data_IF_350813090527
#
_entry.id   IF_350813090527
#
_cell.length_a   1.000
_cell.length_b   1.000
_cell.length_c   1.000
_cell.angle_alpha   90.00
_cell.angle_beta   90.00
_cell.angle_gamma   90.00
#
_symmetry.space_group_name_H-M   'P 1'
#
loop_
_entity.id
_entity.type
_entity.pdbx_description
1 polymer ?
#
# COMPACT_ATOMS: atom_id res chain seq x y z
N UNK A 1 -38.33 -3.16 9.55
CA UNK A 1 -37.43 -2.58 8.47
C UNK A 1 -36.25 -2.82 9.10
N UNK A 2 -35.49 -3.46 9.13
CA UNK A 2 -34.27 -3.94 10.28
C UNK A 2 -33.20 -3.35 8.80
N UNK A 3 -32.22 -2.29 9.13
CA UNK A 3 -30.80 -1.65 8.77
C UNK A 3 -29.96 -2.11 9.33
N UNK A 4 -29.82 -3.30 8.72
CA UNK A 4 -28.25 -4.08 8.47
C UNK A 4 -27.73 -3.18 8.40
N UNK A 5 -26.47 -2.35 9.10
CA UNK A 5 -25.33 -1.66 9.52
C UNK A 5 -24.89 -2.76 10.81
N UNK A 6 -23.85 -3.95 10.00
CA UNK A 6 -23.62 -4.42 10.89
C UNK A 6 -22.10 -3.87 11.02
N UNK A 7 -21.86 -3.85 12.13
CA UNK A 7 -20.05 -3.06 12.93
C UNK A 7 -19.02 -3.69 11.65
N UNK A 8 -18.23 -3.20 11.28
CA UNK A 8 -17.57 -2.95 10.31
C UNK A 8 -16.62 -3.80 10.35
N UNK A 9 -16.41 -4.84 9.23
CA UNK A 9 -15.52 -5.90 9.32
C UNK A 9 -14.22 -5.32 8.75
N UNK A 10 -14.19 -4.12 8.88
CA UNK A 10 -12.69 -2.45 8.25
C UNK A 10 -13.23 -1.52 9.11
N UNK A 11 -12.98 -1.72 10.25
CA UNK A 11 -12.86 -0.84 11.34
C UNK A 11 -11.77 0.79 10.84
N UNK A 12 -11.87 1.45 9.90
CA UNK A 12 -11.29 2.08 9.44
C UNK A 12 -11.88 3.61 9.17
N UNK A 13 -11.36 4.49 9.73
CA UNK A 13 -11.38 5.56 9.79
C UNK A 13 -11.23 6.80 9.17
N UNK A 14 -11.52 6.13 7.60
CA UNK A 14 -11.55 7.33 6.68
C UNK A 14 -12.40 8.44 6.30
N UNK A 15 -13.44 8.33 6.41
CA UNK A 15 -14.84 9.31 6.14
C UNK A 15 -14.05 10.11 7.38
N UNK A 16 -13.77 9.85 8.79
CA UNK A 16 -13.80 10.51 9.91
C UNK A 16 -12.35 11.73 9.11
N UNK A 17 -11.53 10.63 8.75
CA UNK A 17 -10.56 11.48 8.20
C UNK A 17 -10.89 12.87 7.39
N UNK A 18 -10.80 12.24 6.48
CA UNK A 18 -11.61 13.42 5.16
C UNK A 18 -12.43 14.54 5.54
N UNK A 19 -13.01 14.23 6.82
CA UNK A 19 -13.81 15.36 7.35
C UNK A 19 -12.88 15.87 8.27
N UNK A 20 -12.05 15.62 8.91
CA UNK A 20 -10.96 16.01 9.83
C UNK A 20 -10.49 17.47 8.94
N UNK A 21 -9.95 16.83 7.58
CA UNK A 21 -9.42 18.14 6.54
C UNK A 21 -10.04 18.80 6.14
N UNK A 22 -11.08 18.46 6.00
CA UNK A 22 -12.48 19.27 5.06
C UNK A 22 -12.10 20.54 4.68
N UNK A 23 -11.72 21.42 5.95
CA UNK A 23 -11.46 22.61 5.98
C UNK A 23 -9.95 23.62 5.93
N UNK A 24 -9.17 22.20 5.97
CA UNK A 24 -7.86 22.95 5.77
C UNK A 24 -7.07 22.68 4.58
N UNK A 25 -5.58 22.91 4.20
CA UNK A 25 -4.60 22.91 3.25
C UNK A 25 -4.53 21.55 2.74
N UNK A 26 -4.78 20.24 3.48
CA UNK A 26 -4.78 18.87 3.44
C UNK A 26 -5.92 18.72 2.59
N UNK A 27 -4.93 18.26 0.97
CA UNK A 27 -5.89 17.48 0.09
C UNK A 27 -6.70 15.88 0.53
N UNK A 28 -7.90 15.37 0.80
CA UNK A 28 -7.66 13.89 1.09
C UNK A 28 -9.02 13.51 -0.44
N UNK A 29 -8.77 12.45 -0.79
CA UNK A 29 -9.38 11.78 -1.82
C UNK A 29 -9.56 10.49 -1.58
N UNK A 30 -10.82 10.35 -1.01
CA UNK A 30 -11.36 8.73 -0.60
C UNK A 30 -11.07 7.68 -1.88
N UNK A 31 -10.21 6.80 -2.10
CA UNK A 31 -10.00 6.08 -3.26
C UNK A 31 -11.02 4.54 -3.03
N UNK A 32 -11.90 4.78 -3.74
CA UNK A 32 -12.34 3.45 -3.70
C UNK A 32 -12.50 2.43 -4.88
N UNK A 33 -12.00 0.86 -4.27
CA UNK A 33 -11.73 -0.20 -5.25
C UNK A 33 -12.69 0.03 -6.48
N UNK A 34 -12.97 -0.21 -7.39
CA UNK A 34 -13.69 -0.45 -8.60
C UNK A 34 -13.37 -1.34 -9.51
N UNK A 35 -14.22 -2.46 -9.74
CA UNK A 35 -14.61 -3.22 -10.42
C UNK A 35 -14.83 -2.59 -12.00
N UNK A 36 -14.66 -3.13 -13.09
CA UNK A 36 -14.93 -2.72 -14.41
C UNK A 36 -15.87 -3.78 -14.51
N UNK A 37 -17.28 -3.53 -14.81
CA UNK A 37 -18.29 -4.20 -16.04
C UNK A 37 -18.87 -5.73 -15.45
N UNK A 38 -19.61 -5.49 -14.41
CA UNK A 38 -20.56 -6.72 -14.08
C UNK A 38 -21.96 -6.03 -13.31
N UNK A 39 -23.23 -6.67 -13.36
CA UNK A 39 -24.09 -5.95 -12.73
C UNK A 39 -23.75 -5.29 -11.50
N UNK A 40 -24.49 -4.13 -11.36
CA UNK A 40 -24.86 -3.69 -10.26
C UNK A 40 -24.34 -4.00 -8.81
N UNK A 41 -24.75 -5.52 -8.63
CA UNK A 41 -24.42 -6.45 -7.32
C UNK A 41 -22.87 -6.25 -7.18
N UNK A 42 -22.55 -7.20 -8.15
CA UNK A 42 -21.21 -7.38 -8.22
C UNK A 42 -20.03 -5.93 -7.95
N UNK A 43 -20.84 -4.95 -8.75
CA UNK A 43 -19.86 -3.73 -8.50
C UNK A 43 -19.71 -3.49 -6.86
N UNK A 44 -21.12 -3.39 -5.99
CA UNK A 44 -21.33 -3.37 -4.61
C UNK A 44 -20.12 -4.17 -3.82
N UNK A 45 -20.35 -5.72 -4.76
CA UNK A 45 -19.43 -6.79 -4.24
C UNK A 45 -17.78 -6.32 -3.59
N UNK A 46 -17.30 -5.64 -4.94
CA UNK A 46 -16.07 -5.61 -5.34
C UNK A 46 -15.69 -4.78 -4.44
N UNK A 47 -16.63 -3.40 -4.68
CA UNK A 47 -16.12 -2.18 -3.50
C UNK A 47 -16.18 -2.52 -1.89
N UNK A 48 -16.66 -3.66 -1.66
CA UNK A 48 -16.81 -4.00 -0.17
C UNK A 48 -15.41 -5.10 0.17
N UNK A 49 -15.47 -6.24 -0.72
CA UNK A 49 -14.29 -6.96 -0.51
C UNK A 49 -13.20 -7.04 -1.06
N UNK A 50 -12.57 -5.92 -1.39
CA UNK A 50 -11.36 -5.47 -1.91
C UNK A 50 -10.63 -4.08 -1.44
N UNK A 51 -9.47 -4.08 -1.18
CA UNK A 51 -8.95 -2.44 -0.81
C UNK A 51 -8.12 -2.01 -1.30
N UNK A 52 -7.73 -0.91 -1.31
CA UNK A 52 -6.57 -0.33 -1.41
C UNK A 52 -5.70 -0.62 -0.09
N UNK A 53 -4.61 -1.33 -0.11
CA UNK A 53 -3.53 -1.98 0.81
C UNK A 53 -2.38 -1.23 1.00
N UNK A 54 -1.87 -0.42 0.23
CA UNK A 54 -0.43 -0.13 0.24
C UNK A 54 -0.54 1.04 1.08
N UNK A 55 0.87 1.10 1.95
CA UNK A 55 0.65 1.89 3.06
C UNK A 55 2.00 2.86 2.48
N UNK A 56 2.37 4.07 2.32
CA UNK A 56 2.76 4.60 1.56
C UNK A 56 3.30 6.32 2.13
N UNK A 57 4.51 6.83 2.40
CA UNK A 57 4.41 8.14 2.99
C UNK A 57 5.51 8.48 2.39
N UNK A 58 5.23 9.56 0.95
CA UNK A 58 6.00 10.50 0.06
C UNK A 58 6.59 11.88 0.56
N UNK A 59 8.05 12.07 0.93
CA UNK A 59 7.89 13.41 1.22
C UNK A 59 9.87 14.08 0.58
N UNK A 60 9.49 15.42 0.20
CA UNK A 60 10.62 15.62 -0.09
C UNK A 60 11.77 16.33 1.14
N UNK A 61 12.64 15.76 1.01
CA UNK A 61 13.73 15.51 2.29
C UNK A 61 15.17 16.33 1.82
N UNK A 62 15.59 17.01 2.71
CA UNK A 62 17.32 17.87 2.84
C UNK A 62 17.76 16.73 2.00
N UNK A 63 18.77 17.48 0.90
CA UNK A 63 19.97 16.38 0.49
C UNK A 63 21.30 16.79 0.00
N UNK A 64 21.30 17.98 0.76
CA UNK A 64 22.46 19.32 1.23
C UNK A 64 22.59 19.96 0.33
N UNK A 65 23.23 21.17 0.60
CA UNK A 65 23.72 22.26 -0.22
C UNK A 65 22.34 22.69 -0.88
N UNK A 66 21.60 22.82 0.14
CA UNK A 66 20.21 23.59 -0.19
C UNK A 66 19.04 23.19 -1.63
N UNK A 67 19.53 21.40 -1.55
CA UNK A 67 18.92 20.89 -2.57
C UNK A 67 18.32 19.89 -2.19
N UNK A 68 16.93 19.46 -2.55
CA UNK A 68 15.92 18.78 -2.26
C UNK A 68 15.93 17.02 -2.86
N UNK A 69 15.28 15.94 -2.21
CA UNK A 69 15.57 14.70 -2.94
C UNK A 69 14.36 14.20 -2.51
N UNK A 70 13.51 13.04 -2.92
CA UNK A 70 12.54 11.97 -2.83
C UNK A 70 12.85 10.85 -1.90
N UNK A 71 12.01 10.92 -0.63
CA UNK A 71 12.45 9.61 0.47
C UNK A 71 10.98 9.38 0.64
N UNK A 72 10.94 7.69 0.34
CA UNK A 72 9.44 7.09 0.29
C UNK A 72 9.53 6.08 2.01
N UNK A 73 8.48 5.99 1.86
CA UNK A 73 8.50 4.71 3.03
C UNK A 73 7.34 4.03 2.77
N UNK A 74 7.82 2.87 2.72
CA UNK A 74 6.56 1.29 2.36
C UNK A 74 6.63 0.02 3.62
N UNK A 75 5.63 -0.61 3.62
CA UNK A 75 5.69 -1.62 4.27
C UNK A 75 3.89 -1.95 5.08
N UNK A 76 4.24 -2.43 6.52
CA UNK A 76 2.63 -2.96 6.68
C UNK A 76 1.92 -2.29 7.74
N UNK A 77 2.93 -1.16 8.21
CA UNK A 77 2.29 -0.21 9.13
C UNK A 77 1.59 1.18 8.73
N UNK A 78 0.13 1.15 8.87
CA UNK A 78 -0.89 2.39 8.49
C UNK A 78 -0.51 3.39 9.82
N UNK A 79 -0.49 4.67 9.34
CA UNK A 79 -0.98 6.24 10.21
C UNK A 79 -2.25 5.64 10.68
N UNK A 80 -2.30 4.84 11.88
CA UNK A 80 -3.68 4.95 12.44
C UNK A 80 -3.45 4.20 13.67
N UNK A 81 -4.42 4.08 14.69
CA UNK A 81 -4.91 3.45 15.89
C UNK A 81 -3.95 2.30 16.53
N UNK A 82 -3.42 1.90 17.25
CA UNK A 82 -3.23 0.55 17.43
C UNK A 82 -1.68 0.08 16.92
N UNK A 83 -1.46 0.51 16.12
CA UNK A 83 0.02 0.44 15.37
C UNK A 83 1.34 1.28 15.89
N UNK A 84 1.07 1.96 17.04
CA UNK A 84 2.57 2.48 17.70
C UNK A 84 2.46 0.97 18.79
N UNK A 85 3.89 0.28 18.53
CA UNK A 85 4.48 -0.65 19.18
C UNK A 85 6.41 -0.41 19.39
N UNK A 86 6.62 -1.21 20.40
CA UNK A 86 8.18 -0.92 20.90
C UNK A 86 8.27 -2.61 20.83
N UNK A 87 9.78 -3.36 20.58
CA UNK A 87 9.72 -5.16 20.25
C UNK A 87 9.37 -5.52 21.57
N UNK A 88 9.12 -5.06 23.00
CA UNK A 88 8.74 -5.51 24.29
C UNK A 88 7.44 -6.13 24.16
N UNK A 89 6.90 -5.46 23.43
CA UNK A 89 5.03 -5.58 23.73
C UNK A 89 4.18 -5.87 24.36
N UNK A 90 4.49 -4.47 25.54
CA UNK A 90 3.45 -4.53 26.71
C UNK A 90 2.32 -5.05 26.85
N UNK A 91 1.95 -6.13 26.88
CA UNK A 91 -0.08 -6.14 27.01
C UNK A 91 -0.44 -5.78 28.48
N UNK A 92 -0.24 -5.17 28.84
CA UNK A 92 -0.95 -4.73 30.19
C UNK A 92 -0.07 -3.06 30.61
N UNK A 93 1.28 -2.97 30.82
CA UNK A 93 1.92 -1.74 31.57
C UNK A 93 2.33 -0.69 30.54
N UNK A 94 1.33 -0.85 29.52
CA UNK A 94 1.44 0.97 28.95
C UNK A 94 -0.12 1.31 29.06
N UNK A 95 -0.97 0.78 29.44
CA UNK A 95 -2.41 1.13 29.54
C UNK A 95 -2.78 2.31 29.85
N UNK A 96 -1.80 2.71 30.76
CA UNK A 96 -2.11 4.27 31.24
C UNK A 96 -1.24 5.09 30.98
N UNK A 97 -0.06 4.71 29.79
CA UNK A 97 0.76 5.60 29.58
C UNK A 97 0.87 5.60 27.84
N UNK A 98 1.35 5.22 27.17
CA UNK A 98 1.79 5.31 25.63
C UNK A 98 0.56 5.02 25.31
N UNK A 99 -0.35 4.05 25.45
CA UNK A 99 -1.72 3.44 24.99
C UNK A 99 -2.94 3.53 25.64
N UNK A 100 -2.25 4.59 26.59
CA UNK A 100 -4.09 5.56 26.84
C UNK A 100 -5.51 5.48 25.91
N UNK A 101 -4.68 6.10 25.00
CA UNK A 101 -5.64 7.13 24.54
C UNK A 101 -5.43 6.20 23.02
N UNK A 102 -4.70 5.01 22.74
CA UNK A 102 -4.34 4.00 21.85
C UNK A 102 -4.33 2.98 21.76
N UNK A 103 -5.76 2.02 23.04
CA UNK A 103 -5.69 0.76 22.78
C UNK A 103 -6.40 0.52 21.81
N UNK A 104 -5.67 -0.61 21.36
CA UNK A 104 -6.19 -1.59 20.36
C UNK A 104 -6.27 -3.07 20.53
N UNK A 105 -7.32 -3.44 20.81
CA UNK A 105 -7.83 -4.99 20.28
C UNK A 105 -8.94 -5.71 20.34
N UNK A 106 -9.26 -5.94 19.09
CA UNK A 106 -10.58 -6.16 18.44
C UNK A 106 -10.98 -6.96 18.90
N UNK A 107 -10.33 -8.11 19.58
CA UNK A 107 -10.60 -9.84 19.91
C UNK A 107 -11.50 -10.09 21.03
N UNK A 108 -11.69 -8.68 21.44
CA UNK A 108 -12.69 -8.79 22.94
C UNK A 108 -13.90 -8.09 22.42
N UNK A 109 -14.98 -8.41 22.80
CA UNK A 109 -16.52 -7.40 23.11
C UNK A 109 -16.89 -7.30 24.55
N UNK A 110 -17.36 -5.95 24.33
CA UNK A 110 -18.23 -5.47 25.78
C UNK A 110 -16.85 -4.43 26.36
N UNK A 111 -16.94 -4.97 27.86
CA UNK A 111 -15.97 -3.52 29.05
C UNK A 111 -14.63 -4.37 28.86
N UNK A 112 -13.59 -4.09 28.19
CA UNK A 112 -12.57 -4.08 27.39
C UNK A 112 -11.44 -3.63 28.82
N UNK A 113 -11.99 -2.96 29.75
CA UNK A 113 -11.37 -2.41 31.10
C UNK A 113 -10.46 -3.29 31.65
N UNK A 114 -9.32 -3.67 32.16
CA UNK A 114 -8.49 -4.53 32.35
C UNK A 114 -8.00 -5.84 31.25
N UNK A 115 -8.68 -5.70 30.32
CA UNK A 115 -7.81 -6.64 29.27
C UNK A 115 -6.45 -6.13 28.86
N UNK A 116 -6.28 -7.27 28.01
CA UNK A 116 -4.50 -6.47 27.77
C UNK A 116 -4.79 -6.06 26.63
N UNK A 117 -3.91 -4.79 25.84
CA UNK A 117 -3.84 -4.70 24.36
C UNK A 117 -3.30 -5.58 23.52
N UNK A 118 -3.84 -5.75 22.16
CA UNK A 118 -2.92 -6.46 21.03
C UNK A 118 -1.95 -6.14 20.87
N UNK A 119 -0.32 -6.39 20.94
CA UNK A 119 0.72 -5.64 20.61
C UNK A 119 0.71 -5.86 19.21
N UNK A 120 1.38 -4.86 18.73
CA UNK A 120 1.94 -4.93 17.00
C UNK A 120 2.99 -5.07 16.68
N UNK A 121 2.98 -6.15 16.39
CA UNK A 121 4.23 -6.54 15.58
C UNK A 121 4.34 -6.45 14.13
N UNK A 122 5.23 -5.62 13.84
CA UNK A 122 5.27 -5.10 12.06
C UNK A 122 6.76 -4.86 11.44
N UNK A 123 6.95 -4.41 10.01
CA UNK A 123 8.05 -4.06 9.21
C UNK A 123 8.01 -2.94 8.39
N UNK A 124 8.43 -2.04 8.42
CA UNK A 124 7.98 -0.93 7.42
C UNK A 124 9.86 -0.08 7.42
N UNK A 125 10.09 0.17 6.07
CA UNK A 125 10.91 0.77 5.50
C UNK A 125 11.18 1.86 4.82
N UNK A 126 12.44 3.27 4.74
CA UNK A 126 12.51 4.00 4.52
C UNK A 126 13.48 3.99 3.39
N UNK A 127 13.45 4.19 2.08
CA UNK A 127 13.98 4.24 0.54
C UNK A 127 14.64 5.38 0.58
N UNK A 128 15.83 5.85 0.47
CA UNK A 128 16.34 6.75 0.49
C UNK A 128 17.25 6.63 -1.24
N UNK A 129 17.13 6.94 -2.43
CA UNK A 129 17.82 6.66 -3.70
C UNK A 129 16.62 6.87 -4.84
N UNK A 130 17.33 6.59 -6.09
CA UNK A 130 16.16 6.37 -6.86
C UNK A 130 14.97 5.57 -7.19
N UNK A 131 14.59 4.39 -6.00
CA UNK A 131 13.66 4.12 -5.91
C UNK A 131 12.62 4.68 -5.43
N UNK A 132 13.02 5.78 -4.50
CA UNK A 132 11.68 6.15 -4.15
C UNK A 132 10.78 6.82 -5.18
N UNK A 133 11.59 7.37 -5.59
CA UNK A 133 10.92 7.74 -7.22
C UNK A 133 9.84 6.79 -8.06
N UNK A 134 10.29 6.03 -7.58
CA UNK A 134 9.20 4.55 -8.29
C UNK A 134 7.80 4.65 -7.08
N UNK A 135 8.04 4.63 -6.14
CA UNK A 135 7.34 5.08 -5.15
C UNK A 135 6.54 6.01 -5.61
N UNK A 136 6.66 7.11 -5.79
CA UNK A 136 6.02 8.93 -6.00
C UNK A 136 5.63 8.75 -7.43
N UNK A 137 6.04 7.37 -8.54
CA UNK A 137 5.27 7.52 -10.03
C UNK A 137 4.00 6.76 -10.05
N UNK A 138 4.02 5.36 -8.40
CA UNK A 138 2.68 5.22 -8.43
C UNK A 138 1.62 5.50 -7.80
N UNK A 139 2.22 6.66 -7.10
CA UNK A 139 1.15 7.39 -6.18
C UNK A 139 0.84 8.20 -7.28
N UNK A 140 1.34 9.23 -8.10
CA UNK A 140 1.23 9.56 -9.14
C UNK A 140 -0.15 8.81 -10.22
N UNK A 141 0.31 7.77 -10.47
CA UNK A 141 -0.30 6.85 -11.44
C UNK A 141 -2.03 7.11 -10.85
N UNK A 142 -1.83 6.27 -9.61
CA UNK A 142 -3.00 6.30 -8.50
C UNK A 142 -3.93 7.56 -8.10
N UNK A 143 -3.30 8.92 -7.85
CA UNK A 143 -4.25 10.00 -7.91
C UNK A 143 -4.48 10.74 -8.98
N UNK A 144 -4.07 10.56 -10.35
CA UNK A 144 -4.76 10.70 -11.45
C UNK A 144 -5.78 9.77 -12.14
N UNK A 145 -5.63 8.88 -11.72
CA UNK A 145 -6.89 7.89 -11.49
C UNK A 145 -8.14 8.18 -10.62
N UNK A 146 -7.75 8.28 -9.67
CA UNK A 146 -8.52 8.50 -8.86
C UNK A 146 -9.55 9.83 -8.66
N UNK A 147 -8.79 10.94 -9.11
CA UNK A 147 -9.19 12.47 -9.08
C UNK A 147 -9.83 12.75 -10.43
N UNK A 148 -10.43 11.43 -11.34
CA UNK A 148 -10.65 12.10 -12.50
C UNK A 148 -12.54 12.28 -12.31
N UNK A 149 -12.25 14.00 -12.75
CA UNK A 149 -13.63 14.07 -12.40
C UNK A 149 -14.83 13.48 -13.22
N UNK A 150 -16.21 13.14 -12.39
CA UNK A 150 -17.68 13.03 -12.86
C UNK A 150 -18.30 13.54 -13.24
N UNK A 151 -18.80 13.61 -14.73
CA UNK A 151 -20.39 14.28 -15.01
C UNK A 151 -20.24 15.57 -14.91
N UNK A 152 -20.90 16.67 -14.17
CA UNK A 152 -20.95 18.19 -15.10
C UNK A 152 -19.64 19.01 -14.15
N UNK A 153 -18.44 18.07 -13.60
CA UNK A 153 -17.63 18.93 -12.68
C UNK A 153 -15.97 18.75 -13.70
N UNK A 154 -16.43 18.44 -14.77
CA UNK A 154 -15.22 18.08 -15.75
C UNK A 154 -14.47 19.57 -16.25
N UNK A 155 -15.48 20.48 -16.15
CA UNK A 155 -15.16 22.26 -16.39
C UNK A 155 -14.89 22.93 -15.31
N UNK A 156 -14.28 22.50 -14.09
CA UNK A 156 -14.27 23.51 -13.50
C UNK A 156 -13.00 23.11 -12.17
N UNK A 157 -11.83 22.21 -12.45
CA UNK A 157 -10.95 21.76 -11.37
C UNK A 157 -9.78 21.67 -12.22
N UNK A 158 -8.49 22.58 -12.16
CA UNK A 158 -7.31 22.24 -12.25
C UNK A 158 -6.88 21.54 -10.90
N UNK A 159 -7.10 20.17 -11.54
CA UNK A 159 -5.98 19.26 -10.40
C UNK A 159 -4.63 19.08 -10.52
N UNK A 160 -4.23 20.19 -11.16
CA UNK A 160 -2.65 20.36 -11.85
C UNK A 160 -2.04 20.62 -10.43
N UNK A 161 -2.47 21.34 -9.40
CA UNK A 161 -1.56 21.64 -8.31
C UNK A 161 -1.83 20.70 -7.30
N UNK A 162 -2.01 19.59 -7.00
CA UNK A 162 -1.87 18.99 -6.16
C UNK A 162 -0.86 17.50 -5.87
N UNK A 163 -0.34 17.55 -7.25
CA UNK A 163 0.45 16.48 -7.37
C UNK A 163 2.30 17.89 -7.16
N UNK A 164 3.29 16.56 -6.31
CA UNK A 164 4.79 17.48 -6.79
C UNK A 164 5.24 17.37 -7.79
N UNK A 165 5.68 19.25 -8.72
CA UNK A 165 6.02 18.91 -9.58
C UNK A 165 7.47 19.13 -9.57
N UNK A 166 8.02 18.17 -9.78
CA UNK A 166 9.54 18.28 -9.32
C UNK A 166 10.43 18.86 -10.07
N UNK A 167 9.92 19.46 -11.62
CA UNK A 167 10.79 20.00 -12.35
C UNK A 167 10.47 21.56 -12.36
N UNK A 168 9.38 22.35 -11.21
CA UNK A 168 9.01 23.63 -11.02
C UNK A 168 9.95 23.38 -9.13
N UNK A 169 10.86 22.62 -8.94
CA UNK A 169 11.54 22.95 -7.49
C UNK A 169 12.54 22.97 -7.94
N UNK A 170 13.17 24.34 -7.77
CA UNK A 170 14.99 24.63 -7.86
C UNK A 170 15.56 23.84 -6.75
N UNK A 171 16.48 23.56 -7.73
CA UNK A 171 17.92 22.59 -6.69
C UNK A 171 17.10 21.05 -6.25
N UNK A 172 16.44 20.51 -7.11
CA UNK A 172 15.70 19.59 -6.53
C UNK A 172 16.71 18.32 -7.49
N UNK A 173 17.02 17.38 -7.03
CA UNK A 173 17.64 16.12 -7.30
C UNK A 173 16.86 15.14 -8.14
N UNK A 174 17.26 15.04 -9.30
CA UNK A 174 16.26 14.28 -10.50
C UNK A 174 16.81 13.01 -10.36
N UNK A 175 16.31 11.73 -10.78
CA UNK A 175 16.10 10.46 -10.84
C UNK A 175 17.72 10.17 -11.22
N UNK A 176 18.08 11.15 -12.32
CA UNK A 176 19.35 10.90 -13.04
C UNK A 176 20.43 11.67 -12.51
N UNK A 177 19.96 12.52 -11.34
CA UNK A 177 21.43 13.37 -10.75
C UNK A 177 21.39 12.59 -8.93
N UNK A 178 21.00 11.51 -9.00
CA UNK A 178 20.70 11.17 -7.55
C UNK A 178 22.09 10.49 -7.51
N UNK A 179 22.88 10.97 -6.06
CA UNK A 179 24.28 10.73 -6.14
C UNK A 179 24.66 8.92 -6.33
N UNK A 180 25.71 8.53 -7.22
CA UNK A 180 26.04 7.63 -7.75
C UNK A 180 26.94 7.06 -6.66
N UNK A 181 26.62 6.48 -5.41
CA UNK A 181 27.75 5.74 -4.25
C UNK A 181 27.97 5.21 -4.86
N UNK A 182 29.39 5.36 -4.55
CA UNK A 182 30.35 4.27 -5.43
C UNK A 182 29.98 2.69 -5.27
N UNK A 183 30.22 1.60 -5.91
CA UNK A 183 29.84 0.51 -6.32
C UNK A 183 30.33 -0.13 -5.02
N UNK A 184 31.91 0.37 -4.66
CA UNK A 184 32.55 0.07 -3.88
C UNK A 184 32.17 -0.05 -2.14
N UNK A 185 31.31 0.84 -1.71
CA UNK A 185 31.01 0.91 -0.36
C UNK A 185 29.92 -0.42 0.18
N UNK A 186 30.03 -1.19 0.82
CA UNK A 186 29.12 -2.16 1.35
C UNK A 186 28.00 -2.15 1.99
N UNK A 187 27.58 -0.82 2.60
CA UNK A 187 26.59 -0.21 2.55
C UNK A 187 24.99 0.04 1.75
N UNK A 188 25.71 0.08 0.27
CA UNK A 188 24.50 0.58 -0.78
C UNK A 188 24.11 -0.61 -1.15
N UNK A 189 22.96 -0.27 -1.25
CA UNK A 189 21.56 -1.15 -1.74
C UNK A 189 21.18 -1.17 -2.96
N UNK A 190 20.87 -1.70 -3.79
CA UNK A 190 20.66 -2.09 -5.21
C UNK A 190 18.37 -2.21 -4.67
N UNK A 191 17.73 -1.69 -4.81
CA UNK A 191 16.44 -1.43 -4.64
C UNK A 191 15.45 -1.67 -5.88
N UNK A 192 14.48 -2.63 -6.06
CA UNK A 192 13.60 -2.85 -7.18
C UNK A 192 12.17 -2.79 -6.36
N UNK A 193 11.31 -1.84 -6.63
CA UNK A 193 9.76 -1.60 -6.70
C UNK A 193 9.02 -2.63 -7.08
N UNK A 194 8.14 -3.25 -6.31
CA UNK A 194 7.04 -3.98 -6.65
C UNK A 194 5.66 -4.28 -6.57
N UNK A 195 4.73 -4.48 -7.33
CA UNK A 195 3.29 -3.77 -7.11
C UNK A 195 2.48 -5.03 -7.07
N UNK A 196 1.09 -5.23 -6.51
CA UNK A 196 -0.06 -5.55 -7.24
C UNK A 196 -1.22 -4.80 -7.30
N UNK A 197 -1.15 -4.51 -8.37
CA UNK A 197 -2.39 -2.72 -8.86
C UNK A 197 -2.73 -3.41 -10.34
N UNK A 198 -3.73 -2.80 -11.31
CA UNK A 198 -4.41 -3.28 -11.98
C UNK A 198 -4.53 -1.66 -12.79
N UNK A 199 -4.86 -1.96 -14.23
CA UNK A 199 -5.64 -0.79 -15.00
C UNK A 199 -6.98 -0.08 -14.26
N UNK A 200 -7.63 -0.46 -13.51
CA UNK A 200 -8.60 0.27 -13.04
C UNK A 200 -8.09 0.96 -11.61
N UNK A 201 -6.94 1.02 -11.63
CA UNK A 201 -6.29 1.41 -9.97
C UNK A 201 -5.32 2.61 -10.12
N UNK A 202 -5.00 2.68 -12.00
CA UNK A 202 -3.98 3.51 -12.46
C UNK A 202 -4.13 4.45 -13.29
N UNK A 203 -3.50 5.21 -14.25
CA UNK A 203 -3.23 6.14 -15.19
C UNK A 203 -1.90 5.64 -15.49
N UNK A 204 -1.58 5.32 -17.10
CA UNK A 204 -0.60 5.39 -17.41
C UNK A 204 -0.45 3.46 -17.66
N UNK A 205 -1.06 2.75 -17.93
CA UNK A 205 -0.91 1.36 -18.55
C UNK A 205 -1.10 1.66 -19.74
N UNK A 206 -0.52 0.91 -20.26
CA UNK A 206 -0.74 0.59 -22.47
C UNK A 206 -1.67 0.29 -22.52
N UNK A 207 -2.37 1.40 -23.93
CA UNK A 207 -3.65 0.83 -24.09
C UNK A 207 -3.60 -0.09 -25.00
N UNK A 208 -2.79 -0.73 -25.66
CA UNK A 208 -2.74 -2.14 -26.00
C UNK A 208 -2.20 -2.78 -25.43
N UNK A 209 -2.77 -4.14 -25.41
CA UNK A 209 -2.52 -5.50 -24.90
C UNK A 209 -0.89 -5.90 -25.38
N UNK A 210 -0.11 -5.38 -26.51
CA UNK A 210 0.80 -6.09 -27.24
C UNK A 210 1.96 -5.21 -26.04
N UNK A 211 1.64 -3.73 -26.02
CA UNK A 211 2.48 -3.43 -24.93
C UNK A 211 2.52 -3.63 -23.71
N UNK A 212 1.64 -4.67 -23.16
CA UNK A 212 1.86 -4.70 -21.72
C UNK A 212 2.68 -5.18 -21.17
N UNK A 213 3.12 -6.66 -22.40
CA UNK A 213 3.71 -7.84 -22.30
C UNK A 213 5.38 -7.05 -21.99
N UNK A 214 5.55 -5.94 -22.41
CA UNK A 214 7.02 -5.55 -22.73
C UNK A 214 7.22 -4.82 -21.10
N UNK A 215 6.31 -4.37 -20.75
CA UNK A 215 6.31 -4.03 -19.65
C UNK A 215 6.18 -4.63 -18.32
N UNK A 216 6.06 -6.26 -18.36
CA UNK A 216 5.79 -7.56 -17.32
C UNK A 216 4.26 -7.79 -17.20
N UNK A 217 3.38 -7.06 -17.74
CA UNK A 217 1.76 -6.79 -17.39
C UNK A 217 1.06 -8.14 -17.85
N UNK A 218 0.41 -8.48 -16.97
CA UNK A 218 -0.82 -9.63 -17.91
C UNK A 218 -1.67 -9.42 -18.31
N UNK A 219 -2.56 -9.76 -18.85
CA UNK A 219 -3.76 -9.52 -19.30
C UNK A 219 -4.56 -10.80 -18.90
N UNK A 220 -5.70 -10.33 -17.95
CA UNK A 220 -6.78 -10.63 -17.24
C UNK A 220 -8.11 -10.02 -17.39
N UNK A 221 -9.48 -11.00 -18.07
CA UNK A 221 -10.32 -10.30 -18.34
C UNK A 221 -10.65 -8.88 -18.46
N UNK A 222 -9.90 -8.58 -19.60
CA UNK A 222 -10.07 -6.84 -20.27
C UNK A 222 -9.18 -6.58 -19.32
N UNK A 223 -8.59 -6.38 -18.14
CA UNK A 223 -7.80 -5.58 -17.40
C UNK A 223 -6.14 -6.15 -17.62
N UNK A 224 -5.22 -4.75 -17.47
CA UNK A 224 -4.19 -5.22 -17.19
C UNK A 224 -3.35 -5.37 -15.65
N UNK A 225 -3.08 -6.07 -15.86
CA UNK A 225 -2.49 -6.29 -14.25
C UNK A 225 -1.38 -6.59 -14.17
N UNK A 226 -0.29 -5.79 -13.06
CA UNK A 226 0.86 -5.86 -12.52
C UNK A 226 0.50 -6.56 -11.54
N UNK A 227 1.61 -8.10 -11.18
CA UNK A 227 2.06 -9.14 -10.14
C UNK A 227 3.38 -9.27 -9.95
N UNK A 228 3.87 -8.18 -10.09
CA UNK A 228 5.58 -7.96 -9.90
C UNK A 228 5.61 -8.42 -8.32
N UNK A 229 5.09 -8.00 -7.51
CA UNK A 229 5.05 -8.82 -6.01
C UNK A 229 5.26 -10.13 -6.34
N UNK A 230 4.34 -10.86 -6.93
CA UNK A 230 4.21 -12.36 -7.02
C UNK A 230 5.14 -13.08 -7.64
N UNK A 231 5.49 -12.30 -8.78
CA UNK A 231 6.80 -12.43 -9.54
C UNK A 231 7.66 -12.33 -8.33
N UNK A 232 8.48 -11.75 -8.02
CA UNK A 232 9.58 -11.20 -6.96
C UNK A 232 9.56 -12.29 -5.60
N UNK A 233 8.23 -12.64 -5.32
CA UNK A 233 8.24 -13.93 -4.00
C UNK A 233 8.66 -15.09 -5.00
N UNK A 234 8.21 -15.65 -6.08
CA UNK A 234 8.63 -16.97 -6.92
C UNK A 234 10.17 -16.74 -7.27
N UNK A 235 10.52 -15.50 -7.40
CA UNK A 235 11.99 -15.55 -7.63
C UNK A 235 13.01 -15.46 -6.74
N UNK A 236 12.52 -14.99 -5.51
CA UNK A 236 13.68 -15.05 -4.29
C UNK A 236 13.52 -16.45 -3.56
N UNK A 237 11.95 -17.01 -3.76
CA UNK A 237 12.45 -18.43 -3.25
C UNK A 237 13.09 -19.71 -4.22
N UNK A 238 12.60 -19.06 -5.37
CA UNK A 238 13.23 -20.12 -6.10
C UNK A 238 15.26 -20.00 -6.19
N UNK A 239 15.82 -18.90 -5.95
CA UNK A 239 16.77 -18.69 -6.08
C UNK A 239 17.55 -18.71 -4.42
N UNK A 240 16.72 -19.39 -3.62
CA UNK A 240 17.01 -19.28 -2.39
C UNK A 240 18.34 -20.45 -1.87
N UNK A 241 19.49 -20.66 -1.64
CA UNK A 241 20.30 -21.59 -1.34
C UNK A 241 20.52 -22.07 0.30
N UNK A 242 19.76 -21.51 1.01
CA UNK A 242 20.06 -21.52 1.84
C UNK A 242 18.77 -21.92 3.04
N UNK A 243 18.14 -20.90 3.30
CA UNK A 243 16.96 -20.61 3.84
C UNK A 243 15.87 -19.18 3.86
N UNK A 244 14.78 -19.56 3.95
CA UNK A 244 14.05 -18.26 3.43
C UNK A 244 13.15 -18.21 4.95
N UNK A 245 13.25 -17.01 5.22
CA UNK A 245 12.58 -16.60 6.36
C UNK A 245 11.38 -15.82 6.02
N UNK A 246 10.05 -16.02 6.88
CA UNK A 246 8.71 -15.31 6.22
C UNK A 246 8.12 -14.56 7.81
N UNK A 247 8.36 -13.80 7.63
CA UNK A 247 6.79 -12.78 8.76
C UNK A 247 5.58 -12.45 7.59
N UNK A 248 4.24 -13.08 7.93
CA UNK A 248 3.28 -12.62 7.06
C UNK A 248 2.12 -12.68 7.78
N UNK A 249 1.08 -11.76 8.49
CA UNK A 249 -0.29 -11.84 8.33
C UNK A 249 -0.95 -12.90 7.89
N UNK A 250 -0.55 -13.82 6.68
CA UNK A 250 -1.20 -14.40 6.10
C UNK A 250 -0.22 -15.50 5.39
N UNK A 251 -0.88 -17.02 5.62
CA UNK A 251 0.12 -17.97 4.59
C UNK A 251 -1.52 -19.00 4.12
N UNK A 252 -1.42 -18.23 3.11
CA UNK A 252 -2.66 -18.81 2.23
C UNK A 252 -2.42 -18.90 1.24
N UNK A 253 -2.35 -20.32 0.25
CA UNK A 253 -2.77 -19.91 -1.24
C UNK A 253 -2.82 -21.10 -1.89
N UNK A 254 -2.21 -21.42 -3.06
CA UNK A 254 -1.97 -22.50 -3.82
C UNK A 254 -3.12 -23.86 -3.99
N UNK A 255 -4.27 -23.10 -3.87
CA UNK A 255 -5.39 -24.06 -3.72
C UNK A 255 -5.76 -24.83 -5.08
N UNK A 256 -5.35 -24.63 -5.99
CA UNK A 256 -5.00 -25.61 -7.12
C UNK A 256 -4.91 -27.10 -6.77
N UNK A 257 -4.08 -27.26 -5.36
CA UNK A 257 -3.38 -28.53 -4.98
C UNK A 257 -3.75 -28.95 -3.46
N UNK A 258 -5.00 -28.32 -3.07
CA UNK A 258 -4.91 -28.89 -1.66
C UNK A 258 -6.51 -30.12 -1.69
N UNK A 259 -6.65 -30.53 -2.92
CA UNK A 259 -7.05 -31.69 -3.02
C UNK A 259 -6.76 -33.08 -2.73
N UNK A 260 -5.51 -33.22 -2.28
CA UNK A 260 -4.69 -34.30 -2.71
C UNK A 260 -4.09 -34.82 -0.63
N UNK A 261 -4.35 -33.63 -0.24
CA UNK A 261 -4.28 -34.17 0.92
C UNK A 261 -5.18 -33.79 2.06
N UNK A 262 -5.76 -34.44 3.16
CA UNK A 262 -7.09 -34.43 3.54
C UNK A 262 -6.42 -33.59 4.83
N UNK A 263 -5.37 -33.89 5.88
CA UNK A 263 -4.67 -33.90 6.63
C UNK A 263 -3.59 -32.79 6.95
N UNK A 264 -2.94 -31.98 6.18
CA UNK A 264 -1.60 -31.18 5.75
C UNK A 264 -1.95 -29.49 5.74
N UNK A 265 -2.12 -29.15 6.64
CA UNK A 265 -1.82 -27.81 6.73
C UNK A 265 -0.68 -26.99 5.33
N UNK A 266 -1.78 -26.66 5.02
CA UNK A 266 -0.99 -25.10 4.12
C UNK A 266 0.71 -25.13 4.04
N UNK A 267 1.40 -25.96 2.70
CA UNK A 267 2.68 -25.85 2.08
C UNK A 267 2.85 -24.86 0.92
N UNK A 268 3.25 -23.99 0.82
CA UNK A 268 3.41 -23.30 -0.49
C UNK A 268 3.45 -24.38 -1.80
N UNK A 269 2.84 -24.35 -2.80
CA UNK A 269 2.69 -25.05 -3.83
C UNK A 269 4.17 -25.49 -4.92
N UNK A 270 4.76 -26.11 -4.57
CA UNK A 270 5.73 -26.66 -5.66
C UNK A 270 6.20 -25.59 -6.74
N UNK A 271 7.66 -25.34 -6.06
CA UNK A 271 8.46 -24.88 -6.55
C UNK A 271 8.49 -24.01 -7.55
#
# INVERSE_FOLDING_TARGET
MFTLFQDGVMATHDEETRRFFKHSSVQVLLCPRSGKRHSWIKQKEVGTIYTHHQKTVIVDADAGTNRRKIVAFVGGLDLCDGRYDVPHHPLFRTLSTTHKDDYHNPTFTGHVGGCPREPWHDLHSKIDGPAAYDVLTNFEERWLKASKPHGIKKLKISYDDALLRLERIPDFIGINDAPNIGEDDPEVWHVQIFRSIDSNSVKGFPKDPKNATSKNLVCGKNVLIDMSIHTAYIKAIRAAQHYIYIENQYFIGSSYNWSQHKDLGKLVSQL
#
